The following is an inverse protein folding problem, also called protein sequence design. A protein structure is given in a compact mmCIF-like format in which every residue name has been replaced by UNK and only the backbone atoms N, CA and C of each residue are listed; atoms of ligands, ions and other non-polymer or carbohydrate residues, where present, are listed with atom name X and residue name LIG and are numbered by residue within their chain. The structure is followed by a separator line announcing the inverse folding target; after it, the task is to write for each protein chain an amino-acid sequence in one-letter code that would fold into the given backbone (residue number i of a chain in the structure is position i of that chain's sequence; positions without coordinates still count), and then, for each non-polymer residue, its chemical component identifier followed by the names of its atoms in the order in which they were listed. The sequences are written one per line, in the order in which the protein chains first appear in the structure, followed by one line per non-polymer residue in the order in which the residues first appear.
data_IF_679519484740
#
_entry.id   IF_679519484740
#
_cell.length_a   1.000
_cell.length_b   1.000
_cell.length_c   1.000
_cell.angle_alpha   90.00
_cell.angle_beta   90.00
_cell.angle_gamma   90.00
#
_symmetry.space_group_name_H-M   'P 1'
#
loop_
_entity.id
_entity.type
_entity.pdbx_description
1 polymer ?
#
# COMPACT_ATOMS: atom_id res chain seq x y z
N UNK A 1 6.77 -3.49 16.05
CA UNK A 1 7.17 -2.71 14.57
C UNK A 1 7.18 -3.73 13.23
N UNK A 2 6.27 -3.28 12.91
CA UNK A 2 6.00 -3.79 11.30
C UNK A 2 6.61 -4.04 10.72
N UNK A 3 6.97 -5.10 10.21
CA UNK A 3 8.17 -5.76 9.30
C UNK A 3 7.80 -6.09 7.90
N UNK A 4 8.79 -5.44 7.28
CA UNK A 4 8.99 -6.38 5.59
C UNK A 4 9.20 -6.93 5.41
N UNK A 5 8.80 -8.01 4.52
CA UNK A 5 9.49 -9.58 4.81
C UNK A 5 10.18 -9.60 2.89
N UNK A 6 11.54 -9.87 3.36
CA UNK A 6 12.38 -9.88 2.09
C UNK A 6 13.02 -11.02 2.23
N UNK A 7 12.98 -12.13 1.52
CA UNK A 7 13.71 -12.97 1.43
C UNK A 7 13.15 -14.27 0.41
N UNK A 8 14.25 -15.64 0.16
CA UNK A 8 13.92 -17.10 -0.23
C UNK A 8 13.71 -17.75 1.12
N UNK A 9 12.25 -18.46 1.21
CA UNK A 9 12.21 -19.38 2.20
C UNK A 9 11.90 -21.10 1.45
N UNK A 10 12.79 -21.70 1.95
CA UNK A 10 13.00 -23.44 1.58
C UNK A 10 12.09 -23.72 2.15
N UNK A 11 11.06 -24.17 1.40
CA UNK A 11 9.77 -25.01 1.98
C UNK A 11 9.97 -26.74 1.52
N UNK A 12 10.21 -27.88 2.56
CA UNK A 12 10.47 -28.54 2.14
C UNK A 12 9.41 -29.43 1.77
N UNK A 13 9.08 -30.58 0.57
CA UNK A 13 8.31 -30.81 -0.23
C UNK A 13 7.26 -31.56 0.40
N UNK A 14 7.56 -32.17 1.32
CA UNK A 14 6.59 -32.98 2.55
C UNK A 14 5.66 -31.90 3.15
N UNK A 15 5.72 -30.68 3.28
CA UNK A 15 5.22 -29.60 4.12
C UNK A 15 4.74 -28.60 3.20
N UNK A 16 3.98 -29.00 2.14
CA UNK A 16 3.86 -27.61 0.78
C UNK A 16 2.33 -27.71 0.85
N UNK A 17 1.73 -28.75 1.70
CA UNK A 17 0.36 -28.73 1.59
C UNK A 17 -0.15 -27.78 3.06
N UNK A 18 0.78 -28.20 4.18
CA UNK A 18 0.37 -27.07 5.57
C UNK A 18 0.97 -25.30 5.11
N UNK A 19 1.93 -25.37 4.21
CA UNK A 19 2.40 -24.06 4.03
C UNK A 19 1.08 -23.04 2.89
N UNK A 20 0.38 -24.00 1.97
CA UNK A 20 -0.21 -23.79 1.01
C UNK A 20 -1.64 -23.32 2.03
N UNK A 21 -1.95 -23.69 2.78
CA UNK A 21 -3.24 -23.79 3.73
C UNK A 21 -2.78 -22.35 4.62
N UNK A 22 -1.79 -22.60 5.16
CA UNK A 22 -1.15 -21.33 6.18
C UNK A 22 -1.44 -19.83 5.49
N UNK A 23 -0.98 -20.07 3.89
CA UNK A 23 -1.09 -19.06 3.01
C UNK A 23 -2.52 -18.28 2.88
N UNK A 24 -2.99 -19.69 2.73
CA UNK A 24 -4.55 -19.63 2.23
C UNK A 24 -5.53 -18.89 3.96
N UNK A 25 -5.21 -19.12 5.09
CA UNK A 25 -5.59 -18.68 6.26
C UNK A 25 -5.00 -17.33 6.29
N UNK A 26 -3.97 -16.82 5.44
CA UNK A 26 -3.66 -15.36 6.10
C UNK A 26 -3.88 -15.01 5.37
N UNK A 27 -4.29 -15.23 4.11
CA UNK A 27 -4.55 -14.29 2.94
C UNK A 27 -6.50 -13.90 3.39
N UNK A 28 -7.14 -14.70 4.12
CA UNK A 28 -8.38 -14.58 4.43
C UNK A 28 -8.81 -13.77 5.63
N UNK A 29 -7.36 -14.07 6.55
CA UNK A 29 -7.28 -12.69 7.55
C UNK A 29 -6.79 -11.79 7.54
N UNK A 30 -6.17 -11.38 6.23
CA UNK A 30 -5.90 -10.23 5.23
C UNK A 30 -7.09 -9.20 4.60
N UNK A 31 -7.98 -10.09 3.86
CA UNK A 31 -9.35 -9.82 3.28
C UNK A 31 -9.96 -8.37 3.84
N UNK A 32 -10.25 -8.59 4.90
CA UNK A 32 -11.37 -7.18 5.39
C UNK A 32 -10.05 -5.94 5.33
N UNK A 33 -9.09 -5.96 5.69
CA UNK A 33 -7.71 -4.71 5.91
C UNK A 33 -7.74 -4.41 4.24
N UNK A 34 -7.49 -5.37 3.79
CA UNK A 34 -7.38 -5.08 1.92
C UNK A 34 -8.64 -4.54 1.65
N UNK A 35 -9.77 -5.18 1.71
CA UNK A 35 -10.86 -4.27 1.40
C UNK A 35 -11.22 -3.15 1.90
N UNK A 36 -10.85 -3.08 3.28
CA UNK A 36 -10.79 -1.37 3.68
C UNK A 36 -9.79 -0.35 3.09
N UNK A 37 -8.99 -0.99 2.77
CA UNK A 37 -7.49 -0.08 1.91
C UNK A 37 -8.36 0.25 0.42
N UNK A 38 -9.12 -0.58 -0.19
CA UNK A 38 -9.34 -0.81 -1.62
C UNK A 38 -11.00 0.18 -1.65
N UNK A 39 -11.78 0.27 -0.58
CA UNK A 39 -12.70 1.30 -0.46
C UNK A 39 -12.33 2.62 -0.08
N UNK A 40 -11.27 2.90 0.67
CA UNK A 40 -10.68 4.23 0.53
C UNK A 40 -9.65 4.43 -0.60
N UNK A 41 -9.60 3.39 -0.96
CA UNK A 41 -8.63 4.08 -2.57
C UNK A 41 -9.82 4.66 -3.67
N UNK A 42 -10.98 3.99 -3.84
CA UNK A 42 -12.19 4.57 -4.22
C UNK A 42 -12.68 5.68 -4.01
N UNK A 43 -12.81 6.02 -2.60
CA UNK A 43 -12.92 7.61 -1.97
C UNK A 43 -12.01 8.33 -2.09
N UNK A 44 -11.04 8.40 -2.23
CA UNK A 44 -9.54 8.82 -2.86
C UNK A 44 -9.90 9.81 -4.60
N UNK A 45 -10.10 8.16 -5.03
CA UNK A 45 -10.73 8.79 -6.78
C UNK A 45 -12.17 9.45 -6.93
N UNK A 46 -12.50 9.41 -6.25
CA UNK A 46 -13.87 10.29 -6.29
C UNK A 46 -13.43 11.97 -5.98
N UNK A 47 -12.76 11.46 -4.62
CA UNK A 47 -12.29 12.77 -4.62
C UNK A 47 -11.22 13.80 -5.14
N UNK A 48 -10.02 13.21 -5.87
CA UNK A 48 -9.85 13.42 -6.83
C UNK A 48 -10.35 13.87 -7.69
N UNK A 49 -11.56 13.34 -7.94
CA UNK A 49 -12.25 13.34 -9.79
C UNK A 49 -12.56 15.33 -9.49
N UNK A 50 -13.26 15.52 -8.50
CA UNK A 50 -13.46 16.92 -8.35
C UNK A 50 -12.58 18.14 -8.60
N UNK A 51 -11.11 17.68 -8.58
CA UNK A 51 -10.34 18.80 -8.63
C UNK A 51 -9.26 18.45 -10.17
N UNK A 52 -9.46 17.08 -10.24
CA UNK A 52 -8.62 16.86 -11.50
C UNK A 52 -8.66 15.83 -12.73
N UNK A 53 -7.59 16.19 -13.71
CA UNK A 53 -8.20 15.31 -15.01
C UNK A 53 -8.06 13.67 -14.42
N UNK A 54 -9.33 13.19 -15.29
CA UNK A 54 -9.56 11.76 -15.49
C UNK A 54 -8.22 10.77 -15.14
N UNK A 55 -6.95 11.40 -16.15
CA UNK A 55 -5.82 10.76 -16.26
C UNK A 55 -4.80 11.06 -15.13
N UNK A 56 -5.12 11.80 -14.52
CA UNK A 56 -3.85 12.52 -12.93
C UNK A 56 -5.22 11.53 -11.74
N UNK A 57 -6.09 11.32 -11.91
CA UNK A 57 -6.83 10.60 -11.12
C UNK A 57 -6.41 9.26 -11.20
N UNK A 58 -6.50 8.23 -11.99
CA UNK A 58 -6.24 7.42 -12.45
C UNK A 58 -4.81 6.96 -12.54
N UNK A 59 -3.79 7.92 -12.53
CA UNK A 59 -2.33 7.57 -12.31
C UNK A 59 -2.38 7.54 -10.76
N UNK A 60 -2.76 8.12 -9.67
CA UNK A 60 -2.48 8.73 -8.22
C UNK A 60 -3.18 7.18 -8.16
N UNK A 61 -4.85 6.73 -8.05
CA UNK A 61 -4.99 5.60 -7.76
C UNK A 61 -4.46 4.35 -7.97
N UNK A 62 -4.11 4.46 -9.06
CA UNK A 62 -3.08 3.35 -9.23
C UNK A 62 -1.60 3.05 -8.41
N UNK A 63 -1.19 3.97 -8.40
CA UNK A 63 0.00 3.91 -7.20
C UNK A 63 -0.91 3.45 -6.11
N UNK A 64 -2.10 4.09 -5.62
CA UNK A 64 -2.40 4.03 -4.11
C UNK A 64 -2.22 2.19 -4.07
N UNK A 65 -3.14 1.87 -5.33
CA UNK A 65 -4.03 0.20 -5.43
C UNK A 65 -2.49 -0.41 -5.62
N UNK A 66 -1.82 -0.28 -6.16
CA UNK A 66 -0.18 -1.10 -6.40
C UNK A 66 0.38 -0.81 -4.91
N UNK A 67 0.07 0.01 -4.13
CA UNK A 67 0.72 -0.24 -2.73
C UNK A 67 0.08 -0.45 -1.65
N UNK A 68 -1.69 -1.16 -1.99
CA UNK A 68 -2.26 -1.82 -1.31
C UNK A 68 -1.65 -3.04 -1.43
N UNK A 69 -1.89 -3.62 -2.73
CA UNK A 69 -0.87 -4.97 -2.54
C UNK A 69 0.49 -4.99 -1.94
N UNK A 70 1.42 -3.89 -2.13
CA UNK A 70 2.67 -4.02 -1.39
C UNK A 70 2.15 -4.79 0.28
N UNK A 71 1.28 -3.48 0.82
CA UNK A 71 1.73 -3.61 2.37
C UNK A 71 0.93 -5.41 2.53
N UNK A 72 -0.44 -5.19 1.96
CA UNK A 72 -0.59 -6.82 2.09
C UNK A 72 0.01 -8.06 2.04
N UNK A 73 1.09 -7.82 1.16
CA UNK A 73 1.65 -9.22 0.58
C UNK A 73 3.58 -8.82 1.00
N UNK A 74 3.77 -7.85 1.05
CA UNK A 74 5.11 -7.66 1.81
C UNK A 74 5.06 -7.34 3.13
N UNK A 75 4.09 -7.30 4.04
CA UNK A 75 4.05 -6.21 5.42
C UNK A 75 3.23 -7.24 6.13
N UNK A 76 3.53 -7.22 7.36
CA UNK A 76 3.17 -7.49 8.36
C UNK A 76 1.76 -6.60 9.17
N UNK A 77 1.26 -5.76 8.28
CA UNK A 77 0.47 -4.16 8.59
C UNK A 77 -0.91 -4.71 8.48
N UNK A 78 -1.75 -4.57 10.17
CA UNK A 78 -2.79 -4.80 9.80
C UNK A 78 -3.89 -3.55 10.17
N UNK A 79 -3.20 -2.64 9.78
CA UNK A 79 -4.09 -1.40 10.40
C UNK A 79 -3.05 0.26 9.55
N UNK A 80 -3.68 1.19 9.50
CA UNK A 80 -3.03 2.22 9.11
C UNK A 80 -2.21 2.93 9.55
N UNK A 81 -2.05 2.99 11.02
CA UNK A 81 -1.29 3.65 12.15
C UNK A 81 -0.15 2.61 12.32
N UNK A 82 -0.25 1.86 12.07
CA UNK A 82 1.49 1.16 12.00
C UNK A 82 2.03 1.20 10.76
N UNK A 83 1.68 1.85 9.47
CA UNK A 83 1.89 1.96 8.31
C UNK A 83 2.91 3.47 8.71
N UNK A 84 4.35 2.41 8.43
CA UNK A 84 5.70 3.53 9.04
C UNK A 84 6.28 4.17 8.01
N UNK A 85 6.85 5.31 8.46
CA UNK A 85 7.82 6.42 6.93
C UNK A 85 8.14 5.42 6.27
N UNK A 86 9.21 4.43 7.03
CA UNK A 86 10.43 3.41 6.00
C UNK A 86 9.39 2.64 4.96
N UNK A 87 8.45 2.22 5.14
CA UNK A 87 7.59 1.37 4.31
C UNK A 87 6.79 2.45 3.26
N UNK A 88 6.59 3.26 3.41
CA UNK A 88 6.08 4.18 2.25
C UNK A 88 7.87 4.73 1.63
N UNK A 89 8.21 5.73 1.99
CA UNK A 89 9.11 6.40 1.44
C UNK A 89 10.53 5.12 0.94
N UNK A 90 11.18 3.96 1.88
CA UNK A 90 12.11 3.67 1.46
C UNK A 90 12.17 2.24 0.48
N UNK A 91 11.29 1.11 1.21
CA UNK A 91 10.81 0.18 1.19
C UNK A 91 9.95 -0.43 -0.08
N UNK A 92 8.49 0.55 0.09
CA UNK A 92 7.64 0.63 -1.49
C UNK A 92 7.81 0.80 -2.73
N UNK A 93 9.31 2.50 -2.72
CA UNK A 93 9.94 3.18 -3.50
C UNK A 93 10.95 1.74 -4.42
N UNK A 94 11.86 1.27 -3.69
CA UNK A 94 12.65 0.15 -3.96
C UNK A 94 12.02 -0.91 -4.60
N UNK A 95 10.70 -1.38 -4.20
CA UNK A 95 9.88 -2.46 -4.36
C UNK A 95 9.54 -2.37 -5.77
N UNK A 96 8.73 -0.88 -5.87
CA UNK A 96 8.09 -0.64 -7.11
C UNK A 96 8.89 -0.28 -8.52
N UNK A 97 10.17 0.16 -8.23
CA UNK A 97 11.12 0.27 -9.36
C UNK A 97 11.41 -1.17 -9.70
N UNK A 98 11.32 -2.23 -8.61
CA UNK A 98 11.85 -3.48 -9.18
C UNK A 98 10.51 -4.07 -9.68
N UNK A 99 9.48 -4.13 -9.38
CA UNK A 99 8.37 -5.05 -9.68
C UNK A 99 7.65 -4.31 -10.60
N UNK A 100 7.21 -3.20 -10.68
CA UNK A 100 5.84 -2.39 -11.64
C UNK A 100 7.19 -1.91 -12.52
N UNK A 101 6.65 -2.38 -14.19
CA UNK A 101 6.96 -1.26 -15.19
C UNK A 101 6.01 -0.82 -15.41
N UNK A 102 6.41 0.68 -15.21
CA UNK A 102 5.45 1.89 -15.57
C UNK A 102 6.35 2.95 -16.09
N UNK A 103 5.59 4.18 -16.57
CA UNK A 103 6.16 5.12 -16.56
C UNK A 103 6.31 6.77 -15.43
N UNK A 104 5.61 5.80 -13.97
CA UNK A 104 5.44 6.70 -12.86
C UNK A 104 7.19 6.85 -12.26
N UNK A 105 7.60 8.30 -12.24
CA UNK A 105 8.82 9.00 -11.75
C UNK A 105 8.52 8.82 -9.71
N UNK A 106 9.38 8.97 -9.25
CA UNK A 106 9.49 8.79 -7.68
C UNK A 106 9.27 9.88 -7.57
N UNK A 107 8.84 11.45 -8.03
CA UNK A 107 8.13 12.18 -7.76
C UNK A 107 6.46 12.09 -7.75
N UNK A 108 6.01 11.22 -9.07
CA UNK A 108 4.25 10.70 -8.69
C UNK A 108 4.38 10.14 -8.03
N UNK A 109 5.06 9.33 -7.19
CA UNK A 109 5.02 8.29 -5.77
C UNK A 109 4.73 9.04 -5.05
N UNK A 110 5.72 10.14 -4.80
CA UNK A 110 5.89 11.06 -3.53
C UNK A 110 4.41 11.50 -3.49
N UNK A 111 4.19 12.21 -4.67
CA UNK A 111 3.13 13.07 -5.20
C UNK A 111 1.74 12.32 -4.28
N UNK A 112 1.51 11.40 -5.42
CA UNK A 112 0.34 10.27 -4.81
C UNK A 112 0.55 10.10 -3.54
N UNK A 113 1.47 9.69 -3.00
CA UNK A 113 1.73 9.54 -1.21
C UNK A 113 0.97 11.01 -0.24
N UNK A 114 1.50 11.71 -0.92
CA UNK A 114 1.07 12.97 -0.17
C UNK A 114 -0.52 13.99 -0.35
N UNK A 115 -1.17 13.37 -1.34
CA UNK A 115 -2.24 13.92 -1.42
C UNK A 115 -3.13 12.53 -0.96
N UNK A 116 -2.81 11.21 -0.73
CA UNK A 116 -3.63 10.23 -0.14
C UNK A 116 -3.75 10.23 1.41
N UNK A 117 -2.42 10.14 1.63
CA UNK A 117 -2.57 11.02 3.41
C UNK A 117 -3.07 12.26 3.48
N UNK A 118 -3.11 13.04 2.82
CA UNK A 118 -4.29 14.67 2.94
C UNK A 118 -5.60 14.51 2.90
N UNK A 119 -6.11 13.72 2.31
CA UNK A 119 -7.05 13.07 2.20
C UNK A 119 -7.45 12.17 3.19
N UNK A 120 -6.58 11.00 3.69
CA UNK A 120 -7.16 10.70 4.71
C UNK A 120 -6.91 11.04 6.39
N UNK A 121 -6.39 12.26 6.30
CA UNK A 121 -6.17 13.37 7.40
C UNK A 121 -7.46 14.24 7.58
N UNK A 122 -7.87 14.93 5.99
CA UNK A 122 -9.04 15.60 5.68
C UNK A 122 -10.68 15.35 6.00
N UNK A 123 -10.49 14.07 4.98
CA UNK A 123 -12.14 13.45 4.93
C UNK A 123 -12.39 12.58 5.77
N UNK A 124 -11.62 11.95 6.14
CA UNK A 124 -11.97 10.67 7.20
C UNK A 124 -11.17 11.02 8.59
N UNK A 125 -10.20 11.74 8.78
CA UNK A 125 -9.71 11.98 10.23
C UNK A 125 -9.04 11.08 10.73
N UNK A 126 -8.26 10.19 9.65
CA UNK A 126 -7.32 9.20 9.86
C UNK A 126 -5.87 9.85 9.68
N UNK A 127 -5.39 10.31 10.58
CA UNK A 127 -4.11 11.37 11.06
C UNK A 127 -2.71 10.19 11.01
N UNK A 128 -2.11 9.81 10.01
CA UNK A 128 -0.75 9.45 10.18
C UNK A 128 0.00 10.43 10.39
N UNK A 129 0.39 11.34 11.20
CA UNK A 129 1.63 12.14 11.56
C UNK A 129 2.95 11.87 10.52
N UNK A 130 3.45 10.83 11.24
CA UNK A 130 4.24 9.97 10.91
C UNK A 130 4.69 9.89 9.22
N UNK A 131 3.56 9.40 8.53
CA UNK A 131 3.74 9.50 7.13
C UNK A 131 3.71 10.93 6.56
N UNK A 132 2.87 11.88 6.89
CA UNK A 132 2.68 12.98 6.34
C UNK A 132 4.13 13.88 6.52
N UNK A 133 5.16 13.53 7.71
CA UNK A 133 6.30 14.21 8.14
C UNK A 133 7.07 13.41 6.94
N UNK A 134 7.29 12.49 6.30
CA UNK A 134 7.68 11.63 5.69
C UNK A 134 7.81 12.54 4.52
N UNK A 135 6.62 13.14 3.96
CA UNK A 135 6.74 13.46 2.44
C UNK A 135 6.65 14.73 2.46
N UNK A 136 6.81 15.66 3.32
CA UNK A 136 7.38 17.06 3.20
C UNK A 136 9.05 17.06 2.75
#
# INVERSE_FOLDING_TARGET
MAKVFTGKVAIPGDQIEQYLEALAKAEAAREPFRNHLESLNQDFADYLSDKYTKKTVRKHTNIVDTFVHFICRQTDVESIEEITKGMVNSHFRKWYKRKVWDSATENDLRVAWRKFFQFLAEEKGIVNQKALEALK
#
